data_IF_962422097516
#
_entry.id   IF_962422097516
#
_cell.length_a   1.000
_cell.length_b   1.000
_cell.length_c   1.000
_cell.angle_alpha   90.00
_cell.angle_beta   90.00
_cell.angle_gamma   90.00
#
_symmetry.space_group_name_H-M   'P 1'
#
loop_
_entity.id
_entity.type
_entity.pdbx_description
1 polymer ?
#
# COMPACT_ATOMS: atom_id res chain seq x y z
N UNK A 1 4.12 29.76 -0.45
CA UNK A 1 3.59 30.51 0.11
C UNK A 1 3.21 31.55 0.01
N UNK A 2 2.60 32.36 -0.41
CA UNK A 2 2.10 33.86 -0.31
C UNK A 2 1.94 34.45 1.05
N UNK A 3 2.87 35.14 1.40
CA UNK A 3 3.17 36.00 2.54
C UNK A 3 2.38 37.41 2.32
N UNK A 4 1.19 37.39 3.62
CA UNK A 4 0.14 38.62 3.55
C UNK A 4 1.18 40.05 4.29
N UNK A 5 0.95 40.99 3.43
CA UNK A 5 1.10 41.94 4.11
C UNK A 5 0.01 43.24 4.67
N UNK A 6 -0.30 43.24 5.93
CA UNK A 6 -1.52 43.83 6.39
C UNK A 6 -0.44 45.08 6.12
N UNK A 7 -1.45 46.42 5.83
CA UNK A 7 -1.21 47.80 6.38
C UNK A 7 -0.93 47.83 7.85
N UNK A 8 0.29 48.71 8.50
CA UNK A 8 0.63 49.38 9.46
C UNK A 8 -0.86 49.88 10.40
N UNK A 9 -0.85 48.73 11.49
CA UNK A 9 -1.49 48.94 12.79
C UNK A 9 -2.86 49.51 13.50
N UNK A 10 -3.36 49.74 12.65
CA UNK A 10 -4.54 51.12 13.37
C UNK A 10 -6.15 50.02 13.36
N UNK A 11 -6.19 48.74 13.16
CA UNK A 11 -7.33 47.65 12.96
C UNK A 11 -7.31 47.33 14.42
N UNK A 12 -8.68 47.60 15.00
CA UNK A 12 -8.49 46.62 16.35
C UNK A 12 -8.98 45.29 16.37
N UNK A 13 -9.49 45.15 15.28
CA UNK A 13 -9.56 43.78 14.78
C UNK A 13 -8.46 42.78 14.24
N UNK A 14 -7.18 43.39 14.36
CA UNK A 14 -5.96 42.63 14.02
C UNK A 14 -5.24 42.03 15.14
N UNK A 15 -5.95 42.60 16.37
CA UNK A 15 -5.06 42.15 17.75
C UNK A 15 -6.02 40.82 18.21
N UNK A 16 -7.55 40.64 17.49
CA UNK A 16 -7.98 39.18 18.46
C UNK A 16 -7.40 38.03 17.34
N UNK A 17 -6.69 38.36 16.09
CA UNK A 17 -6.17 36.80 15.10
C UNK A 17 -5.54 36.19 16.31
N UNK A 18 -5.98 34.68 16.41
CA UNK A 18 -5.42 33.80 16.71
C UNK A 18 -4.97 32.74 15.80
N UNK A 19 -3.84 31.92 16.37
CA UNK A 19 -3.71 30.81 15.46
C UNK A 19 -4.87 30.06 15.51
N UNK A 20 -5.06 29.23 14.34
CA UNK A 20 -6.24 28.46 13.97
C UNK A 20 -7.53 28.84 13.50
N UNK A 21 -7.80 30.19 13.65
CA UNK A 21 -8.83 30.93 13.55
C UNK A 21 -8.84 30.56 11.97
N UNK A 22 -10.08 30.71 11.07
CA UNK A 22 -10.75 30.87 9.95
C UNK A 22 -11.16 32.24 9.31
N UNK A 23 -10.31 32.52 8.57
CA UNK A 23 -10.37 34.33 8.14
C UNK A 23 -10.90 34.73 6.99
N UNK A 24 -11.75 35.75 6.33
CA UNK A 24 -11.74 36.03 5.37
C UNK A 24 -11.09 37.22 4.73
N UNK A 25 -9.87 37.49 3.92
CA UNK A 25 -9.31 38.20 3.37
C UNK A 25 -9.57 39.03 2.13
N UNK A 26 -10.04 40.21 2.09
CA UNK A 26 -10.13 41.28 0.88
C UNK A 26 -8.98 42.19 0.96
N UNK A 27 -8.00 42.42 -0.38
CA UNK A 27 -7.15 42.94 -0.21
C UNK A 27 -6.38 43.26 -2.22
N UNK A 28 -5.64 44.01 -2.40
CA UNK A 28 -5.22 44.06 -3.59
C UNK A 28 -3.86 43.12 -3.80
N UNK A 29 -3.65 42.41 -4.62
CA UNK A 29 -2.68 41.48 -5.28
C UNK A 29 -1.50 42.12 -5.72
N UNK A 30 -0.64 42.54 -5.25
CA UNK A 30 0.72 43.06 -6.12
C UNK A 30 1.91 42.61 -5.82
N UNK A 31 2.66 42.46 -6.62
CA UNK A 31 4.40 42.09 -6.84
C UNK A 31 5.26 42.58 -5.52
N UNK A 32 5.31 41.63 -4.62
CA UNK A 32 6.47 41.40 -2.95
C UNK A 32 7.30 42.67 -3.03
N UNK A 33 8.17 43.47 -2.31
CA UNK A 33 8.90 43.70 -2.34
C UNK A 33 10.25 42.50 -1.95
N UNK A 34 9.62 41.82 -1.46
CA UNK A 34 10.93 40.32 -0.73
C UNK A 34 10.98 39.61 -1.39
N UNK A 35 12.24 39.44 -1.11
CA UNK A 35 13.10 38.17 -2.19
C UNK A 35 12.11 36.56 -1.81
N UNK A 36 11.24 36.49 -0.66
CA UNK A 36 10.97 35.01 -0.39
C UNK A 36 9.52 34.78 -1.07
N UNK A 37 9.27 35.86 -1.92
CA UNK A 37 7.79 35.31 -2.63
C UNK A 37 7.69 36.17 -3.95
N UNK A 38 6.83 36.46 -5.08
CA UNK A 38 7.24 37.14 -5.94
C UNK A 38 5.77 38.32 -6.21
N UNK A 39 4.52 37.73 -4.59
CA UNK A 39 3.75 38.73 -4.94
C UNK A 39 2.84 38.51 -3.20
N UNK A 40 2.43 39.53 -2.95
CA UNK A 40 1.73 39.54 -1.45
C UNK A 40 0.35 40.34 -1.50
N UNK A 41 -0.43 40.00 -0.42
CA UNK A 41 -2.03 40.71 -0.73
C UNK A 41 -1.91 41.60 0.20
N UNK A 42 -2.29 43.09 0.11
CA UNK A 42 -2.44 44.09 0.27
C UNK A 42 -3.60 44.38 1.12
N UNK A 43 -3.87 43.32 2.12
CA UNK A 43 -5.33 43.60 2.97
C UNK A 43 -5.71 44.83 2.96
N UNK A 44 -6.98 44.93 2.81
CA UNK A 44 -7.56 46.20 3.19
C UNK A 44 -9.38 46.02 3.71
N UNK A 45 -9.29 44.56 3.85
CA UNK A 45 -10.65 44.21 4.65
C UNK A 45 -10.24 42.45 5.18
N UNK A 46 -10.39 42.03 6.36
CA UNK A 46 -9.92 41.10 7.45
C UNK A 46 -11.93 40.79 8.18
N UNK A 47 -12.02 39.76 7.79
CA UNK A 47 -13.65 38.74 8.44
C UNK A 47 -12.89 37.48 9.10
N UNK A 48 -13.28 37.95 10.58
CA UNK A 48 -12.99 36.41 11.45
C UNK A 48 -14.38 35.79 11.15
N UNK A 49 -14.61 34.52 10.66
CA UNK A 49 -15.74 33.55 9.98
C UNK A 49 -15.35 32.41 11.33
N UNK A 50 -14.40 32.18 12.05
CA UNK A 50 -14.39 31.37 13.41
C UNK A 50 -12.96 31.46 13.93
N UNK A 51 -13.67 32.03 15.20
CA UNK A 51 -12.76 32.77 16.19
C UNK A 51 -11.79 31.07 16.46
N UNK A 52 -10.34 31.51 17.53
CA UNK A 52 -9.24 30.22 17.44
C UNK A 52 -9.22 31.32 19.07
N UNK A 53 -8.75 30.52 20.02
CA UNK A 53 -8.28 30.70 21.37
C UNK A 53 -6.36 30.23 21.29
N UNK A 54 -5.38 30.84 21.30
CA UNK A 54 -4.17 30.34 21.55
C UNK A 54 -4.01 29.78 22.58
N UNK A 55 -4.40 30.15 23.70
CA UNK A 55 -4.17 29.42 24.83
C UNK A 55 -4.62 27.95 25.07
N UNK A 56 -5.76 27.41 24.09
CA UNK A 56 -6.35 26.28 24.20
C UNK A 56 -5.99 25.47 23.01
N UNK A 57 -5.59 26.38 21.96
CA UNK A 57 -5.15 25.51 20.48
C UNK A 57 -4.23 24.92 20.79
N UNK A 58 -4.17 23.27 20.65
CA UNK A 58 -3.10 22.26 20.65
C UNK A 58 -1.75 22.19 19.61
N UNK A 59 -1.78 22.69 18.50
CA UNK A 59 -0.93 22.80 18.07
C UNK A 59 -0.27 24.35 17.67
N UNK A 60 0.87 24.49 19.13
CA UNK A 60 1.64 25.60 19.14
C UNK A 60 2.94 25.95 17.68
N UNK A 61 2.77 27.20 17.86
CA UNK A 61 3.70 27.95 16.48
C UNK A 61 5.04 27.35 16.86
N UNK A 62 5.45 26.05 17.16
CA UNK A 62 6.69 25.13 17.16
C UNK A 62 6.86 24.06 16.48
N UNK A 63 7.87 23.18 16.91
CA UNK A 63 8.08 21.90 15.84
C UNK A 63 7.19 21.09 16.98
N UNK A 64 6.66 19.91 16.23
CA UNK A 64 4.95 19.00 17.03
C UNK A 64 6.43 17.87 16.18
N UNK A 65 6.19 16.72 17.15
CA UNK A 65 6.74 15.17 17.01
C UNK A 65 5.98 14.80 16.29
N UNK A 66 5.81 13.45 15.32
CA UNK A 66 4.72 12.61 14.71
C UNK A 66 3.98 12.05 15.91
N UNK A 67 4.77 11.46 16.88
CA UNK A 67 3.77 11.12 18.20
C UNK A 67 3.21 11.45 18.77
N UNK A 68 3.57 13.44 18.72
CA UNK A 68 2.48 14.15 19.47
C UNK A 68 1.24 14.12 18.42
N UNK A 69 1.08 14.84 17.21
CA UNK A 69 0.33 15.12 16.01
C UNK A 69 -0.35 13.38 15.90
N UNK A 70 0.38 12.46 16.36
CA UNK A 70 -0.85 11.34 16.08
C UNK A 70 -1.51 11.27 17.50
N UNK A 71 -1.60 11.75 18.73
CA UNK A 71 -2.72 12.03 19.72
C UNK A 71 -3.55 13.12 19.14
N UNK A 72 -3.82 13.61 18.25
CA UNK A 72 -4.72 14.61 17.47
C UNK A 72 -4.83 14.66 16.25
N UNK A 73 -5.27 13.06 15.54
CA UNK A 73 -5.68 12.55 14.43
C UNK A 73 -6.74 13.38 13.60
N UNK A 74 -7.25 14.03 14.26
CA UNK A 74 -8.13 15.24 13.69
C UNK A 74 -7.46 16.71 13.47
N UNK A 75 -6.61 17.02 13.99
CA UNK A 75 -6.18 18.57 13.83
C UNK A 75 -4.90 18.26 13.37
N UNK A 76 -4.03 17.53 13.30
CA UNK A 76 -2.64 17.03 12.72
C UNK A 76 -2.63 17.72 10.79
N UNK A 77 -3.80 17.38 10.49
CA UNK A 77 -4.00 17.57 8.99
C UNK A 77 -3.85 19.18 8.89
N UNK A 78 -4.11 19.77 9.50
CA UNK A 78 -3.85 21.58 9.66
C UNK A 78 -2.48 21.93 9.66
N UNK A 79 -1.65 21.32 10.03
CA UNK A 79 0.56 21.45 9.41
C UNK A 79 0.24 21.19 8.56
N UNK A 80 1.60 22.16 7.60
CA UNK A 80 1.54 22.05 6.19
C UNK A 80 2.16 20.73 5.70
N UNK A 81 3.09 19.75 6.38
CA UNK A 81 3.39 18.61 6.30
C UNK A 81 2.33 17.25 6.03
N UNK A 82 1.33 17.66 7.08
CA UNK A 82 0.41 16.28 7.08
C UNK A 82 -1.17 16.69 6.02
N UNK A 83 -1.16 17.84 5.73
CA UNK A 83 -2.02 18.18 4.40
C UNK A 83 -1.39 18.21 3.38
N UNK A 84 0.25 18.08 3.21
CA UNK A 84 0.77 17.35 1.62
C UNK A 84 0.13 16.22 1.56
N UNK A 85 0.61 15.41 2.60
CA UNK A 85 0.46 13.78 2.72
C UNK A 85 -1.18 13.49 2.46
N UNK A 86 -2.17 14.44 2.80
CA UNK A 86 -3.26 14.34 2.10
C UNK A 86 -3.36 14.83 0.59
N UNK A 87 -3.09 15.56 0.39
CA UNK A 87 -2.78 15.82 -1.05
C UNK A 87 -2.46 15.20 -2.13
N UNK A 88 -1.30 14.64 -1.51
CA UNK A 88 -0.31 13.38 -2.45
C UNK A 88 -1.38 12.24 -2.23
N UNK A 89 -2.09 11.41 -1.51
CA UNK A 89 -3.09 10.90 -1.57
C UNK A 89 -4.02 10.82 -2.63
N UNK A 90 -4.41 12.02 -2.44
CA UNK A 90 -5.10 12.16 -3.54
C UNK A 90 -5.09 12.27 -4.90
N UNK A 91 -4.28 13.46 -4.90
CA UNK A 91 -3.10 13.55 -6.48
C UNK A 91 -3.10 11.37 -6.93
N UNK A 92 -2.38 10.92 -6.30
CA UNK A 92 -1.91 9.85 -6.53
C UNK A 92 -2.93 8.80 -6.94
N UNK A 93 -4.05 9.30 -6.10
CA UNK A 93 -5.34 8.02 -6.54
C UNK A 93 -5.77 8.00 -8.10
N UNK A 94 -5.85 9.75 -8.12
CA UNK A 94 -6.56 10.50 -9.78
C UNK A 94 -5.42 9.77 -10.59
N UNK A 95 -4.30 9.85 -10.42
CA UNK A 95 -3.08 9.55 -11.45
C UNK A 95 -3.11 8.13 -11.88
N UNK A 96 -3.14 7.34 -10.35
CA UNK A 96 -3.45 5.89 -11.14
C UNK A 96 -4.63 5.74 -11.35
N UNK A 97 -5.97 5.92 -11.28
CA UNK A 97 -7.09 5.93 -12.09
C UNK A 97 -6.94 6.21 -13.36
N UNK A 98 -6.18 7.55 -13.53
CA UNK A 98 -5.91 7.33 -14.83
C UNK A 98 -5.38 6.68 -15.87
N UNK A 99 -4.02 5.91 -14.93
CA UNK A 99 -3.12 5.18 -15.51
C UNK A 99 -3.84 3.97 -15.55
N UNK A 100 -4.55 3.51 -15.25
CA UNK A 100 -5.68 2.13 -15.42
C UNK A 100 -6.41 2.44 -16.96
N UNK A 101 -7.58 3.57 -16.27
CA UNK A 101 -8.40 3.74 -17.67
C UNK A 101 -7.55 4.43 -18.69
N UNK A 102 -6.37 4.14 -19.26
CA UNK A 102 -5.79 4.53 -20.12
C UNK A 102 -4.95 3.26 -21.07
N UNK A 103 -5.57 1.86 -20.31
CA UNK A 103 -5.00 0.77 -20.17
C UNK A 103 -6.38 -0.74 -20.34
N UNK A 104 -7.31 0.56 -20.45
CA UNK A 104 -8.67 -0.16 -20.73
C UNK A 104 -8.99 -1.48 -19.41
N UNK A 105 -8.52 -0.95 -17.97
CA UNK A 105 -8.54 -1.63 -17.01
C UNK A 105 -10.29 -1.01 -16.08
N UNK A 106 -10.65 -2.27 -16.07
CA UNK A 106 -12.09 -2.17 -15.51
C UNK A 106 -11.77 -1.78 -13.56
N UNK A 107 -12.01 -0.69 -13.39
CA UNK A 107 -12.00 -0.50 -11.57
C UNK A 107 -13.17 -1.46 -11.14
N UNK A 108 -13.14 -2.24 -9.63
CA UNK A 108 -14.28 -3.12 -9.24
C UNK A 108 -14.01 -2.79 -7.96
N UNK A 109 -15.27 -3.27 -7.28
CA UNK A 109 -15.64 -3.22 -5.59
C UNK A 109 -15.39 -4.41 -5.55
N UNK A 110 -14.70 -4.79 -5.20
CA UNK A 110 -14.93 -6.62 -4.24
C UNK A 110 -15.30 -6.54 -2.90
N UNK A 111 -15.88 -7.46 -2.43
CA UNK A 111 -16.72 -7.38 -0.69
C UNK A 111 -15.45 -7.45 -0.11
N UNK A 112 -15.71 -6.34 0.80
CA UNK A 112 -14.66 -6.33 2.55
C UNK A 112 -15.31 -7.64 3.01
N UNK A 113 -16.58 -7.64 3.67
CA UNK A 113 -16.71 -9.38 4.46
C UNK A 113 -16.34 -10.25 3.42
N UNK A 114 -15.67 -11.30 3.79
CA UNK A 114 -15.19 -12.31 3.32
C UNK A 114 -15.60 -13.66 4.12
N UNK A 115 -15.53 -14.70 3.50
CA UNK A 115 -15.46 -16.23 4.24
C UNK A 115 -14.33 -16.61 4.06
N UNK A 116 -13.51 -16.51 3.94
CA UNK A 116 -11.66 -16.94 3.27
C UNK A 116 -10.95 -15.59 3.72
N UNK A 117 -9.59 -16.33 4.70
CA UNK A 117 -8.50 -15.63 4.39
C UNK A 117 -7.72 -15.08 3.46
N UNK A 118 -8.12 -15.82 2.27
CA UNK A 118 -7.44 -15.51 1.40
C UNK A 118 -5.91 -15.84 1.09
N UNK A 119 -4.42 -16.05 2.38
CA UNK A 119 -3.60 -15.91 1.83
C UNK A 119 -3.50 -16.99 2.92
N UNK A 120 -4.23 -17.84 3.83
CA UNK A 120 -3.63 -18.81 4.64
C UNK A 120 -3.48 -18.56 6.24
N UNK A 121 -3.42 -17.24 6.06
CA UNK A 121 -2.20 -17.06 7.22
C UNK A 121 -3.42 -16.68 8.84
N UNK A 122 -4.37 -16.54 9.06
CA UNK A 122 -5.37 -16.49 10.48
C UNK A 122 -5.45 -15.33 10.93
N UNK A 123 -4.51 -14.69 10.62
CA UNK A 123 -4.58 -13.11 11.03
C UNK A 123 -5.72 -12.24 10.36
N UNK A 124 -7.02 -12.57 10.89
CA UNK A 124 -8.42 -12.16 9.96
C UNK A 124 -9.01 -11.31 11.42
N UNK A 125 -9.54 -10.07 11.33
CA UNK A 125 -10.57 -9.72 12.31
C UNK A 125 -12.03 -10.27 11.68
N UNK A 126 -12.85 -10.84 12.67
CA UNK A 126 -13.87 -10.97 12.65
C UNK A 126 -15.04 -10.63 12.65
N UNK A 127 -16.13 -10.32 11.77
CA UNK A 127 -17.42 -9.40 12.29
C UNK A 127 -18.97 -10.21 12.01
N UNK A 128 -18.93 -9.57 13.62
CA UNK A 128 -20.47 -10.05 14.07
C UNK A 128 -21.23 -9.23 14.60
N UNK A 129 -22.21 -9.10 14.37
CA UNK A 129 -23.74 -7.85 15.47
C UNK A 129 -22.81 -7.90 16.82
N UNK A 130 -22.98 -6.71 17.17
CA UNK A 130 -23.06 -6.43 18.46
C UNK A 130 -24.00 -7.04 19.59
N UNK A 131 -25.23 -7.39 19.22
CA UNK A 131 -26.17 -8.83 19.97
C UNK A 131 -25.92 -9.65 20.45
N UNK A 132 -25.41 -10.02 18.81
CA UNK A 132 -24.74 -11.62 19.29
C UNK A 132 -23.28 -11.99 19.90
N UNK A 133 -22.71 -11.21 20.03
CA UNK A 133 -21.24 -11.17 20.65
C UNK A 133 -21.15 -11.94 21.92
N UNK A 134 -23.12 -11.22 23.22
CA UNK A 134 -23.06 -12.00 24.09
C UNK A 134 -24.07 -13.27 24.19
N UNK A 135 -24.02 -13.63 23.30
CA UNK A 135 -24.93 -15.30 23.11
C UNK A 135 -23.57 -16.60 23.19
N UNK A 136 -23.77 -17.04 24.24
CA UNK A 136 -23.55 -18.15 24.60
C UNK A 136 -23.74 -19.76 23.05
N UNK A 137 -22.76 -19.46 22.35
CA UNK A 137 -22.70 -20.71 21.31
C UNK A 137 -23.59 -21.10 20.70
N UNK A 138 -24.94 -20.58 20.32
CA UNK A 138 -25.70 -21.69 19.81
C UNK A 138 -26.53 -20.23 18.98
N UNK A 139 -26.22 -18.56 19.07
CA UNK A 139 -26.91 -17.99 17.63
C UNK A 139 -26.40 -18.46 16.75
N UNK A 140 -28.05 -18.48 15.76
CA UNK A 140 -27.59 -18.16 14.39
C UNK A 140 -26.58 -17.11 13.91
N UNK A 141 -25.34 -17.12 13.19
CA UNK A 141 -24.65 -15.74 13.42
C UNK A 141 -25.35 -15.37 11.96
N UNK A 142 -25.21 -13.96 12.00
CA UNK A 142 -25.91 -12.89 10.80
C UNK A 142 -25.52 -13.18 9.70
N UNK A 143 -24.40 -14.05 9.25
CA UNK A 143 -24.34 -14.92 7.67
C UNK A 143 -24.28 -16.42 7.99
N UNK A 144 -25.48 -17.08 8.74
CA UNK A 144 -24.97 -18.78 8.84
C UNK A 144 -23.85 -19.05 8.98
N UNK A 145 -22.54 -18.36 9.21
CA UNK A 145 -21.16 -18.81 8.88
C UNK A 145 -20.74 -17.77 10.04
N UNK A 146 -19.25 -18.00 10.40
CA UNK A 146 -18.81 -17.11 11.04
C UNK A 146 -18.62 -16.24 9.41
N UNK A 147 -17.94 -14.98 9.60
CA UNK A 147 -17.13 -13.86 8.48
C UNK A 147 -15.87 -13.29 9.15
N UNK A 148 -15.01 -12.48 8.13
CA UNK A 148 -14.13 -11.51 8.55
C UNK A 148 -13.90 -10.52 7.57
N UNK A 149 -12.86 -9.47 8.28
CA UNK A 149 -12.13 -8.36 7.43
C UNK A 149 -11.86 -9.13 6.46
N UNK A 150 -11.61 -8.83 5.00
CA UNK A 150 -10.60 -9.18 3.73
C UNK A 150 -9.26 -9.18 4.20
N UNK A 151 -8.47 -9.77 3.78
CA UNK A 151 -6.96 -9.52 4.19
C UNK A 151 -6.70 -8.67 2.82
N UNK A 152 -7.37 -9.37 1.44
CA UNK A 152 -6.91 -9.11 0.02
C UNK A 152 -8.37 -9.22 -1.00
N UNK A 153 -7.96 -9.12 -1.75
CA UNK A 153 -9.14 -9.06 -2.58
C UNK A 153 -8.92 -9.95 -3.87
N UNK A 154 -8.25 -10.06 -4.06
CA UNK A 154 -7.54 -10.78 -5.29
C UNK A 154 -8.00 -11.90 -5.76
N UNK A 155 -8.53 -13.00 -5.06
CA UNK A 155 -9.48 -13.60 -5.37
C UNK A 155 -10.75 -13.59 -6.01
N UNK A 156 -10.97 -12.75 -5.73
CA UNK A 156 -12.52 -11.88 -6.45
C UNK A 156 -12.15 -10.92 -7.52
N UNK A 157 -11.30 -10.86 -7.80
CA UNK A 157 -10.27 -9.74 -8.91
C UNK A 157 -10.24 -10.77 -9.99
N UNK A 158 -9.94 -12.09 -9.50
CA UNK A 158 -9.39 -12.88 -10.73
C UNK A 158 -10.99 -13.50 -11.33
N UNK A 159 -12.37 -13.74 -10.52
CA UNK A 159 -13.32 -14.05 -11.13
C UNK A 159 -14.27 -12.78 -12.37
N UNK A 160 -13.65 -11.30 -11.06
CA UNK A 160 -14.16 -10.16 -12.48
C UNK A 160 -13.10 -10.12 -13.56
N UNK A 161 -12.17 -10.44 -13.34
CA UNK A 161 -11.11 -10.46 -14.70
C UNK A 161 -11.44 -11.10 -15.51
N UNK A 162 -11.82 -12.65 -15.44
CA UNK A 162 -12.24 -13.42 -16.42
C UNK A 162 -14.09 -13.16 -16.82
N UNK A 163 -14.42 -11.89 -16.66
CA UNK A 163 -15.76 -11.35 -17.23
C UNK A 163 -15.70 -10.10 -18.11
N UNK A 164 -14.77 -9.55 -18.04
CA UNK A 164 -14.42 -7.54 -18.61
C UNK A 164 -12.71 -7.91 -18.85
N UNK A 165 -11.91 -8.95 -18.67
CA UNK A 165 -10.59 -8.80 -18.99
C UNK A 165 -9.45 -8.55 -17.92
N UNK A 166 -9.48 -7.22 -17.94
CA UNK A 166 -8.54 -6.35 -16.92
C UNK A 166 -8.80 -5.70 -15.91
N UNK A 167 -8.17 -5.95 -14.55
CA UNK A 167 -9.39 -5.60 -13.52
C UNK A 167 -8.44 -4.78 -12.26
N UNK A 168 -8.66 -3.30 -11.60
CA UNK A 168 -8.28 -3.01 -10.69
C UNK A 168 -8.74 -2.91 -9.43
N UNK A 169 -8.38 -2.74 -8.37
CA UNK A 169 -9.29 -2.10 -7.07
C UNK A 169 -8.01 -1.61 -6.29
N UNK A 170 -8.62 -0.49 -5.74
CA UNK A 170 -8.45 0.23 -4.25
C UNK A 170 -9.09 0.27 -3.17
N UNK A 171 -8.63 -0.90 -2.38
CA UNK A 171 -9.83 -1.03 -1.17
C UNK A 171 -9.29 -1.36 0.10
N UNK A 172 -9.59 -0.97 1.15
CA UNK A 172 -9.67 -1.10 2.61
C UNK A 172 -9.07 -2.47 2.48
N UNK A 173 -7.97 -2.88 3.50
CA UNK A 173 -7.37 -4.58 3.57
C UNK A 173 -7.13 -4.36 5.03
N UNK A 174 -7.21 -5.57 5.87
CA UNK A 174 -7.43 -5.57 7.31
C UNK A 174 -6.85 -6.99 7.61
N UNK A 175 -5.53 -6.60 8.63
CA UNK A 175 -4.52 -7.36 9.29
C UNK A 175 -4.57 -7.40 10.50
N UNK A 176 -5.37 -8.60 11.46
CA UNK A 176 -5.30 -9.05 12.89
C UNK A 176 -3.61 -8.90 13.69
N UNK A 177 -3.00 -9.07 12.88
CA UNK A 177 -1.14 -9.22 13.35
C UNK A 177 -0.90 -8.13 14.61
N UNK A 178 -0.82 -8.80 15.82
CA UNK A 178 -0.08 -7.83 16.87
C UNK A 178 0.95 -7.37 17.07
N UNK A 179 1.86 -6.78 15.67
CA UNK A 179 2.37 -6.02 15.25
C UNK A 179 2.84 -4.53 15.67
N UNK A 180 3.47 -3.98 16.48
CA UNK A 180 3.57 -2.43 17.22
C UNK A 180 4.79 -2.14 15.87
N UNK A 181 5.33 -1.86 15.01
CA UNK A 181 6.04 -1.84 14.41
C UNK A 181 5.76 -0.36 13.62
N UNK A 182 6.94 0.16 13.02
CA UNK A 182 6.00 1.94 12.12
C UNK A 182 6.06 1.27 10.57
N UNK A 183 5.70 -0.10 10.41
CA UNK A 183 5.82 -0.39 9.22
C UNK A 183 4.21 -1.29 8.86
N UNK A 184 3.62 -1.37 9.81
CA UNK A 184 2.27 -2.33 9.93
C UNK A 184 0.99 -1.28 10.73
N UNK A 185 0.13 -1.56 10.10
CA UNK A 185 -1.30 -0.89 10.18
C UNK A 185 -2.38 -2.18 10.09
N UNK A 186 -3.49 -1.71 10.98
CA UNK A 186 -4.18 -3.13 11.27
C UNK A 186 -4.92 -2.72 9.74
N UNK A 187 -5.48 -1.79 9.65
CA UNK A 187 -6.58 -1.06 8.78
C UNK A 187 -5.40 -0.30 7.65
N UNK A 188 -5.34 -0.59 6.19
CA UNK A 188 -4.70 0.07 5.12
C UNK A 188 -5.34 -0.41 3.94
N UNK A 189 -5.20 0.73 2.88
CA UNK A 189 -4.68 0.59 1.55
C UNK A 189 -4.17 -0.22 0.61
N UNK A 190 -5.03 -1.29 -0.12
CA UNK A 190 -4.37 -2.12 -0.78
C UNK A 190 -4.87 -1.54 -2.17
N UNK A 191 -3.95 -1.49 -3.37
CA UNK A 191 -4.21 -0.82 -4.47
C UNK A 191 -3.96 -2.51 -5.54
N UNK A 192 -4.80 -3.02 -6.21
CA UNK A 192 -4.55 -4.56 -6.13
C UNK A 192 -4.84 -4.75 -8.12
N UNK A 193 -4.57 -5.50 -8.93
CA UNK A 193 -4.56 -5.48 -10.13
C UNK A 193 -4.67 -6.52 -10.45
N UNK A 194 -5.24 -7.19 -11.29
CA UNK A 194 -5.32 -8.38 -12.24
C UNK A 194 -6.03 -8.47 -13.64
N UNK A 195 -5.24 -9.58 -14.60
CA UNK A 195 -5.06 -9.18 -16.12
C UNK A 195 -5.52 -10.51 -16.66
N UNK A 196 -6.16 -10.50 -17.37
CA UNK A 196 -6.36 -12.42 -17.96
C UNK A 196 -5.72 -12.30 -19.56
N UNK A 197 -5.10 -13.27 -19.68
CA UNK A 197 -4.29 -13.48 -21.26
C UNK A 197 -3.45 -13.05 -20.79
N UNK A 198 -2.38 -13.10 -19.59
CA UNK A 198 -0.82 -12.67 -19.67
C UNK A 198 -0.21 -14.24 -18.99
N UNK A 199 0.82 -14.63 -20.59
CA UNK A 199 1.42 -15.72 -20.55
C UNK A 199 2.50 -16.21 -19.37
N UNK A 200 3.18 -15.12 -19.00
CA UNK A 200 4.56 -14.99 -17.57
C UNK A 200 4.73 -13.53 -17.39
N UNK A 201 5.12 -13.62 -16.35
CA UNK A 201 5.60 -12.69 -14.80
C UNK A 201 5.90 -11.98 -15.12
N UNK A 202 6.71 -11.18 -16.68
CA UNK A 202 6.95 -10.37 -17.19
C UNK A 202 5.87 -9.35 -17.34
N UNK A 203 4.63 -9.68 -18.00
CA UNK A 203 3.84 -9.38 -18.09
C UNK A 203 3.13 -8.85 -16.57
N UNK A 204 2.97 -8.75 -16.05
CA UNK A 204 2.89 -8.94 -14.65
C UNK A 204 3.70 -7.47 -13.61
N UNK A 205 5.02 -8.15 -14.51
CA UNK A 205 5.87 -7.10 -13.59
C UNK A 205 6.71 -5.66 -14.32
N UNK A 206 5.93 -5.81 -15.57
CA UNK A 206 5.76 -5.12 -16.54
C UNK A 206 5.03 -3.33 -16.10
N UNK A 207 3.62 -3.88 -16.05
CA UNK A 207 2.57 -3.42 -15.68
C UNK A 207 2.70 -2.71 -14.31
N UNK A 208 3.08 -3.53 -13.39
CA UNK A 208 4.15 -2.90 -11.82
C UNK A 208 4.55 -1.73 -12.28
N UNK A 209 5.68 -1.76 -13.03
CA UNK A 209 7.31 -1.06 -13.20
C UNK A 209 6.25 0.19 -13.90
N UNK A 210 5.71 0.22 -14.77
CA UNK A 210 4.66 1.29 -15.72
C UNK A 210 3.72 1.82 -14.79
N UNK A 211 3.45 1.35 -13.73
CA UNK A 211 2.36 1.77 -13.13
C UNK A 211 2.91 3.26 -12.19
N UNK A 212 3.99 2.79 -11.51
CA UNK A 212 4.71 3.44 -10.52
C UNK A 212 5.59 3.92 -10.76
N UNK A 213 6.27 4.07 -12.48
CA UNK A 213 6.78 5.05 -13.22
C UNK A 213 6.19 6.28 -13.55
N UNK A 214 4.61 5.57 -14.39
CA UNK A 214 3.48 7.07 -14.69
C UNK A 214 3.32 7.24 -13.64
N UNK A 215 2.90 7.40 -12.44
CA UNK A 215 2.54 7.76 -11.24
C UNK A 215 3.82 8.80 -10.36
N UNK A 216 5.29 8.20 -10.79
CA UNK A 216 6.31 9.11 -10.06
C UNK A 216 6.62 10.33 -11.63
N UNK A 217 6.32 9.85 -12.68
CA UNK A 217 6.50 11.02 -13.63
C UNK A 217 5.44 11.85 -13.74
N UNK A 218 4.26 11.57 -13.32
CA UNK A 218 2.96 12.92 -13.37
C UNK A 218 2.96 13.49 -12.42
N UNK A 219 3.72 13.09 -11.31
CA UNK A 219 3.84 13.61 -9.71
C UNK A 219 4.61 14.57 -9.48
N UNK A 220 5.91 13.87 -9.96
CA UNK A 220 6.98 14.14 -10.06
C UNK A 220 7.09 16.22 -9.47
N UNK A 221 6.77 16.92 -10.77
CA UNK A 221 6.51 18.35 -10.57
C UNK A 221 5.32 19.33 -9.95
N UNK A 222 4.79 18.30 -9.67
CA UNK A 222 3.70 18.93 -8.79
C UNK A 222 3.59 19.50 -8.05
N UNK A 223 2.78 20.18 -7.57
CA UNK A 223 2.86 21.33 -5.96
C UNK A 223 2.92 20.66 -4.67
N UNK A 224 2.48 19.40 -4.08
CA UNK A 224 2.51 18.21 -3.23
C UNK A 224 3.77 17.70 -3.07
N UNK A 225 4.30 17.23 -4.59
CA UNK A 225 5.76 16.69 -4.30
C UNK A 225 6.75 17.34 -4.21
N UNK A 226 6.46 18.63 -4.69
CA UNK A 226 7.28 19.81 -4.45
C UNK A 226 7.37 20.17 -3.42
N UNK A 227 6.34 20.33 -2.00
CA UNK A 227 6.05 20.40 -0.86
C UNK A 227 6.91 19.84 -0.29
N UNK A 228 6.70 18.48 -0.34
CA UNK A 228 6.95 17.27 0.73
C UNK A 228 8.74 17.15 -0.02
N UNK A 229 9.30 17.77 -0.79
CA UNK A 229 10.82 17.61 -1.03
C UNK A 229 11.43 18.91 -0.63
N UNK A 230 10.82 19.97 -0.24
CA UNK A 230 11.22 20.77 0.15
C UNK A 230 11.74 21.14 1.57
N UNK A 231 13.07 21.67 1.96
CA UNK A 231 13.45 21.97 3.21
C UNK A 231 13.00 22.59 3.84
N UNK A 232 12.07 23.76 3.61
CA UNK A 232 11.47 24.79 4.20
C UNK A 232 9.67 24.05 5.07
N UNK A 233 9.93 22.72 5.14
CA UNK A 233 9.46 22.06 5.77
C UNK A 233 9.41 21.57 7.25
N UNK A 234 10.88 21.42 7.16
CA UNK A 234 11.55 21.38 8.00
C UNK A 234 12.73 22.28 9.05
N UNK A 235 12.08 23.69 8.80
CA UNK A 235 13.07 24.77 9.27
C UNK A 235 12.64 24.84 10.84
N UNK A 236 11.95 24.64 11.48
CA UNK A 236 11.57 24.35 13.22
C UNK A 236 11.91 23.59 14.06
N UNK A 237 13.03 22.53 13.94
CA UNK A 237 13.73 22.10 14.71
C UNK A 237 14.97 22.20 14.78
N UNK A 238 14.99 22.82 15.69
CA UNK A 238 16.37 23.53 16.09
C UNK A 238 17.60 22.26 16.32
N UNK A 239 16.89 20.92 16.66
CA UNK A 239 17.38 19.74 16.80
C UNK A 239 17.73 19.10 15.67
N UNK A 240 18.92 18.11 16.20
CA UNK A 240 20.16 17.57 15.23
C UNK A 240 18.87 16.40 14.83
N UNK A 241 17.76 15.43 14.94
CA UNK A 241 17.54 14.17 14.73
C UNK A 241 16.45 14.98 13.79
N UNK A 242 16.36 14.63 12.76
CA UNK A 242 14.89 15.11 12.21
C UNK A 242 14.27 13.63 11.88
N UNK A 243 12.99 13.67 12.44
CA UNK A 243 11.68 12.40 12.44
C UNK A 243 11.48 12.46 11.16
N UNK A 244 12.30 12.77 9.41
CA UNK A 244 11.87 12.73 8.52
C UNK A 244 13.23 12.35 7.47
N UNK A 245 12.88 11.48 6.55
CA UNK A 245 14.19 11.25 5.22
C UNK A 245 14.44 12.77 5.02
N UNK A 246 15.85 12.90 4.82
CA UNK A 246 16.45 13.88 4.05
C UNK A 246 15.64 13.94 2.56
N UNK A 247 15.21 15.82 2.53
CA UNK A 247 14.74 15.78 1.08
C UNK A 247 15.43 15.18 -0.35
N UNK A 248 16.72 15.18 0.27
CA UNK A 248 17.67 14.83 -1.65
C UNK A 248 17.50 13.09 -1.26
N UNK A 249 17.41 12.60 -0.07
CA UNK A 249 17.35 10.62 -0.35
C UNK A 249 15.61 10.42 -0.94
N UNK A 250 14.58 11.57 -0.05
CA UNK A 250 13.48 11.34 -0.77
C UNK A 250 12.90 11.44 -2.48
N UNK A 251 14.10 12.80 -2.78
CA UNK A 251 14.09 13.17 -4.14
C UNK A 251 15.22 12.20 -4.91
N UNK A 252 15.96 11.58 -4.73
CA UNK A 252 16.57 10.46 -4.92
C UNK A 252 15.69 8.84 -5.09
N UNK A 253 14.57 8.83 -4.44
CA UNK A 253 13.55 7.52 -4.56
C UNK A 253 12.58 8.15 -6.04
N UNK A 254 11.84 9.50 -5.56
CA UNK A 254 11.31 9.66 -7.11
C UNK A 254 11.73 9.63 -7.95
N UNK A 255 13.38 10.11 -8.35
CA UNK A 255 14.21 9.75 -9.13
C UNK A 255 14.23 8.00 -10.15
N UNK A 256 14.57 7.56 -8.44
CA UNK A 256 14.67 5.38 -9.21
C UNK A 256 13.46 5.22 -9.79
N UNK A 257 12.13 5.88 -9.36
CA UNK A 257 10.80 4.98 -9.75
C UNK A 257 10.89 5.36 -11.54
N UNK A 258 11.93 6.42 -11.35
CA UNK A 258 10.97 7.32 -13.24
C UNK A 258 12.73 6.35 -14.09
N UNK A 259 13.34 5.72 -13.63
CA UNK A 259 14.60 5.28 -14.47
C UNK A 259 13.30 4.39 -15.46
N UNK A 260 14.47 3.68 -16.01
CA UNK A 260 13.54 2.52 -16.83
C UNK A 260 14.67 1.63 -16.64
N UNK A 261 13.61 0.27 -17.00
CA UNK A 261 14.35 -1.37 -16.33
C UNK A 261 15.17 -1.52 -15.35
N UNK A 262 13.96 -1.51 -14.24
CA UNK A 262 14.36 -2.34 -13.13
C UNK A 262 15.27 -3.56 -12.62
N UNK A 263 16.30 -3.39 -12.04
CA UNK A 263 16.61 -4.98 -12.11
C UNK A 263 15.38 -6.06 -11.69
N UNK A 264 15.51 -7.18 -11.75
CA UNK A 264 14.72 -8.69 -11.83
C UNK A 264 16.11 -9.48 -11.65
N UNK A 265 16.00 -10.07 -10.24
CA UNK A 265 16.98 -10.79 -9.76
C UNK A 265 16.13 -12.17 -9.71
N UNK A 266 16.69 -13.23 -8.74
CA UNK A 266 15.63 -14.63 -8.99
C UNK A 266 16.03 -14.84 -6.97
N UNK A 267 15.50 -15.08 -6.30
CA UNK A 267 15.57 -15.72 -5.16
C UNK A 267 16.63 -16.11 -4.93
N UNK A 268 17.51 -17.25 -5.61
CA UNK A 268 18.23 -17.64 -5.80
C UNK A 268 19.20 -16.91 -5.86
N UNK A 269 19.42 -16.11 -6.59
CA UNK A 269 20.34 -15.15 -6.75
C UNK A 269 20.40 -14.31 -5.65
N UNK A 270 19.87 -13.54 -4.68
CA UNK A 270 19.33 -13.02 -3.91
C UNK A 270 19.73 -13.47 -3.06
N UNK A 271 19.66 -15.05 -2.30
CA UNK A 271 20.31 -15.77 -1.59
C UNK A 271 21.77 -15.91 -1.96
N UNK A 272 22.47 -16.04 -2.96
CA UNK A 272 23.66 -16.24 -3.06
C UNK A 272 24.59 -15.00 -2.88
N UNK A 273 23.45 -13.38 -2.63
CA UNK A 273 23.92 -12.13 -3.09
C UNK A 273 24.61 -12.20 -1.36
N UNK A 274 23.16 -12.89 -0.85
CA UNK A 274 23.50 -12.35 0.78
C UNK A 274 24.14 -13.28 1.95
N UNK A 275 24.40 -14.31 1.23
CA UNK A 275 25.60 -15.33 1.93
C UNK A 275 26.97 -15.21 1.57
N UNK A 276 27.35 -14.04 0.57
CA UNK A 276 28.58 -13.81 0.60
C UNK A 276 28.80 -12.78 2.18
N UNK A 277 27.57 -11.93 2.31
CA UNK A 277 27.75 -10.74 3.18
C UNK A 277 27.41 -11.22 4.93
N UNK A 278 26.97 -11.89 4.36
CA UNK A 278 26.21 -13.19 6.05
C UNK A 278 26.41 -12.89 7.17
N UNK A 279 27.98 -12.49 7.62
CA UNK A 279 28.46 -12.17 8.97
C UNK A 279 27.72 -10.60 9.05
N UNK A 280 26.82 -10.06 8.31
CA UNK A 280 26.54 -8.20 8.58
C UNK A 280 24.85 -8.65 9.06
N UNK A 281 24.58 -9.71 8.95
CA UNK A 281 23.08 -9.79 9.36
C UNK A 281 22.77 -10.85 10.91
N UNK A 282 21.70 -10.25 11.80
CA UNK A 282 21.05 -10.97 12.87
C UNK A 282 20.73 -12.13 12.25
N UNK A 283 19.67 -12.09 11.34
CA UNK A 283 18.92 -13.55 10.85
C UNK A 283 20.08 -14.30 9.72
N UNK A 284 19.99 -15.53 9.82
CA UNK A 284 20.53 -16.16 8.63
C UNK A 284 19.72 -16.67 7.69
N UNK A 285 20.25 -16.39 6.80
CA UNK A 285 20.09 -16.72 4.94
C UNK A 285 20.36 -18.02 4.37
N UNK A 286 19.03 -18.29 4.83
CA UNK A 286 18.37 -19.76 4.78
C UNK A 286 17.54 -20.19 3.70
N UNK A 287 17.90 -20.67 2.59
CA UNK A 287 17.02 -21.01 1.51
C UNK A 287 15.83 -21.46 1.85
N UNK A 288 14.97 -21.31 1.09
CA UNK A 288 13.50 -22.22 1.55
C UNK A 288 12.78 -21.16 2.81
N UNK A 289 13.29 -20.34 3.38
CA UNK A 289 12.77 -19.64 4.01
C UNK A 289 12.89 -18.00 3.59
N UNK A 290 11.52 -16.98 3.76
CA UNK A 290 10.95 -15.35 3.68
C UNK A 290 12.96 -15.07 4.06
N UNK A 291 12.81 -13.78 3.10
CA UNK A 291 13.71 -12.74 3.58
C UNK A 291 13.73 -12.12 4.26
N UNK A 292 14.07 -11.68 5.83
CA UNK A 292 13.85 -10.91 6.77
C UNK A 292 14.30 -9.00 6.35
N UNK A 293 14.12 -8.51 6.86
CA UNK A 293 14.01 -7.03 6.77
C UNK A 293 15.13 -6.62 5.80
N UNK A 294 16.31 -6.71 7.24
CA UNK A 294 17.77 -6.47 6.81
C UNK A 294 18.41 -6.82 5.56
N UNK A 295 17.68 -8.32 5.47
CA UNK A 295 18.30 -9.27 3.73
C UNK A 295 17.38 -8.02 2.50
N UNK A 296 15.93 -7.77 2.38
CA UNK A 296 15.75 -7.05 1.58
C UNK A 296 16.01 -5.76 1.88
N UNK A 297 16.01 -5.17 2.70
CA UNK A 297 17.04 -3.51 2.61
C UNK A 297 18.18 -3.50 1.85
N UNK A 298 19.26 -4.56 2.36
CA UNK A 298 20.70 -5.18 1.51
C UNK A 298 20.30 -4.97 -0.28
N UNK A 299 19.77 -6.33 -0.33
CA UNK A 299 19.23 -6.18 -1.95
C UNK A 299 18.46 -5.34 -2.47
N UNK A 300 17.55 -4.33 -2.15
CA UNK A 300 17.24 -3.18 -2.70
C UNK A 300 17.93 -1.90 -2.76
N UNK A 301 19.47 -1.92 -1.72
CA UNK A 301 20.43 -0.88 -1.81
C UNK A 301 21.39 -1.36 -2.96
N UNK A 302 21.79 -2.83 -2.83
CA UNK A 302 23.40 -3.35 -3.41
C UNK A 302 22.39 -3.72 -5.22
N UNK A 303 21.44 -4.31 -5.08
CA UNK A 303 21.43 -4.59 -6.32
C UNK A 303 20.35 -3.72 -7.30
N UNK A 304 19.78 -2.41 -6.35
CA UNK A 304 18.77 -1.38 -7.18
C UNK A 304 19.66 -0.35 -7.41
N UNK A 305 20.69 -0.03 -6.89
CA UNK A 305 21.32 1.36 -7.76
C UNK A 305 20.42 2.20 -7.21
N UNK A 306 19.98 2.71 -6.34
CA UNK A 306 18.38 3.65 -6.41
C UNK A 306 17.69 3.31 -6.86
N UNK A 307 17.06 1.95 -7.94
CA UNK A 307 15.66 2.17 -7.97
C UNK A 307 15.22 0.91 -7.65
N UNK A 308 13.99 0.61 -7.63
CA UNK A 308 13.28 -0.85 -6.98
C UNK A 308 14.04 -2.10 -7.90
N UNK A 309 13.62 -2.86 -7.13
CA UNK A 309 14.35 -4.44 -7.45
C UNK A 309 13.13 -5.10 -7.59
N UNK A 310 12.61 -5.83 -8.42
CA UNK A 310 12.01 -7.57 -8.50
C UNK A 310 12.84 -8.58 -7.91
N UNK A 311 12.63 -9.49 -7.07
CA UNK A 311 13.24 -10.57 -6.76
C UNK A 311 11.86 -11.52 -7.14
N UNK A 312 11.96 -12.51 -7.51
CA UNK A 312 11.51 -13.36 -8.47
C UNK A 312 11.57 -14.71 -8.20
N UNK A 313 10.07 -16.00 -8.34
CA UNK A 313 10.71 -17.04 -8.20
C UNK A 313 11.20 -17.16 -6.98
N UNK A 314 10.12 -17.36 -5.60
CA UNK A 314 10.49 -17.85 -4.46
C UNK A 314 10.01 -19.07 -4.39
N UNK A 315 10.51 -19.99 -3.11
CA UNK A 315 10.15 -21.16 -2.88
C UNK A 315 8.43 -21.42 -2.70
N UNK A 316 7.71 -22.29 -3.61
CA UNK A 316 6.63 -22.53 -3.32
C UNK A 316 6.42 -22.73 -1.75
N UNK A 317 6.98 -23.63 -1.16
CA UNK A 317 6.41 -24.16 0.22
C UNK A 317 6.24 -22.26 1.27
N UNK A 318 6.45 -21.56 0.76
CA UNK A 318 6.66 -20.52 1.35
C UNK A 318 5.12 -19.49 0.88
N UNK A 319 5.36 -19.55 -0.04
CA UNK A 319 4.33 -18.96 -0.87
C UNK A 319 2.42 -19.55 -1.70
N UNK A 320 1.77 -18.75 -0.97
CA UNK A 320 0.00 -19.31 -1.06
C UNK A 320 -0.12 -20.17 -1.98
N UNK A 321 -1.46 -21.17 -1.69
CA UNK A 321 -1.56 -22.19 -2.61
C UNK A 321 -2.02 -21.58 -4.52
N UNK A 322 -2.34 -20.57 -4.39
CA UNK A 322 -2.78 -19.89 -5.71
C UNK A 322 -2.00 -19.32 -6.63
N UNK A 323 -0.50 -19.41 -6.73
CA UNK A 323 0.50 -19.32 -7.13
C UNK A 323 1.24 -20.10 -7.75
N UNK A 324 0.79 -19.66 -9.39
CA UNK A 324 1.52 -20.86 -10.81
C UNK A 324 3.27 -21.58 -10.21
N UNK A 325 3.43 -22.74 -10.04
CA UNK A 325 4.35 -23.59 -10.24
C UNK A 325 5.27 -23.10 -11.18
N UNK A 326 6.74 -22.62 -11.13
CA UNK A 326 7.68 -22.24 -12.44
C UNK A 326 7.74 -23.64 -13.24
N UNK A 327 7.61 -23.36 -14.55
CA UNK A 327 7.96 -24.74 -15.43
C UNK A 327 9.83 -24.42 -15.95
N UNK A 328 10.35 -25.60 -16.53
CA UNK A 328 11.09 -25.59 -16.77
C UNK A 328 11.39 -25.21 -18.08
N UNK A 329 12.10 -24.08 -18.61
CA UNK A 329 12.53 -23.90 -19.69
C UNK A 329 11.71 -21.94 -20.12
N UNK A 330 11.30 -21.49 -19.17
CA UNK A 330 10.94 -19.82 -19.28
C UNK A 330 12.04 -18.80 -19.88
N UNK A 331 11.93 -17.88 -20.51
CA UNK A 331 12.93 -17.34 -21.23
C UNK A 331 14.04 -16.14 -20.44
N UNK A 332 13.52 -15.86 -19.11
CA UNK A 332 14.56 -15.65 -17.46
C UNK A 332 15.50 -16.52 -16.87
N UNK A 333 14.80 -17.90 -17.16
CA UNK A 333 15.58 -18.94 -16.61
C UNK A 333 17.17 -19.46 -16.91
N UNK A 334 18.00 -19.36 -15.89
CA UNK A 334 19.70 -19.85 -16.25
C UNK A 334 19.01 -21.29 -16.77
N UNK A 335 20.01 -21.79 -17.56
CA UNK A 335 19.23 -23.75 -17.48
C UNK A 335 20.42 -24.35 -16.79
N UNK A 336 20.83 -23.75 -15.63
CA UNK A 336 21.59 -24.50 -14.37
C UNK A 336 20.87 -24.22 -13.25
N UNK A 337 19.91 -23.56 -13.31
CA UNK A 337 18.99 -23.97 -11.59
C UNK A 337 18.26 -25.39 -11.42
N UNK A 338 18.98 -26.23 -10.98
CA UNK A 338 18.33 -27.67 -10.87
C UNK A 338 17.00 -27.53 -10.04
N UNK A 339 16.89 -26.04 -8.97
CA UNK A 339 15.63 -26.31 -7.66
C UNK A 339 14.41 -25.02 -8.18
N UNK A 340 14.39 -24.89 -9.70
CA UNK A 340 13.11 -24.30 -10.29
C UNK A 340 11.63 -24.73 -9.73
N UNK A 341 11.80 -26.43 -9.95
CA UNK A 341 10.67 -27.55 -9.54
C UNK A 341 9.99 -26.82 -8.34
N UNK A 342 11.07 -26.44 -7.57
CA UNK A 342 9.95 -26.28 -6.07
C UNK A 342 9.99 -24.46 -6.18
N UNK A 343 9.66 -23.77 -7.36
CA UNK A 343 9.66 -22.03 -7.21
C UNK A 343 8.29 -22.01 -7.78
N UNK A 344 7.73 -20.54 -7.42
CA UNK A 344 6.57 -19.99 -7.88
C UNK A 344 6.77 -18.80 -8.40
N UNK A 345 5.90 -18.69 -9.79
CA UNK A 345 6.28 -17.55 -10.73
C UNK A 345 5.76 -16.68 -9.81
N UNK A 346 6.25 -15.74 -9.04
CA UNK A 346 6.16 -14.53 -8.34
C UNK A 346 6.95 -13.83 -8.50
N UNK A 347 6.54 -12.57 -7.86
CA UNK A 347 8.13 -11.19 -7.42
C UNK A 347 7.70 -10.98 -5.91
N UNK A 348 8.85 -10.71 -5.32
CA UNK A 348 8.83 -9.13 -4.45
C UNK A 348 8.99 -7.88 -4.82
N UNK A 349 8.37 -6.93 -4.99
CA UNK A 349 9.15 -5.32 -5.34
C UNK A 349 9.31 -4.46 -3.98
N UNK A 350 11.49 -4.58 -4.05
CA UNK A 350 11.45 -4.25 -2.76
C UNK A 350 12.73 -2.63 -3.32
N UNK A 351 11.82 -1.56 -2.37
CA UNK A 351 12.52 -0.44 -2.16
C UNK A 351 13.58 -0.48 -0.62
N UNK A 352 14.43 0.14 -0.90
CA UNK A 352 15.50 0.61 0.07
C UNK A 352 14.50 1.32 1.54
N UNK A 353 14.52 0.95 2.65
CA UNK A 353 13.63 1.43 3.78
C UNK A 353 12.66 0.53 3.77
N UNK A 354 11.62 0.77 3.02
CA UNK A 354 10.40 0.13 2.94
C UNK A 354 10.08 -1.37 2.77
N UNK A 355 11.48 -1.87 2.18
CA UNK A 355 11.51 -3.40 1.95
C UNK A 355 10.32 -3.42 0.94
N UNK A 356 9.49 -4.69 0.73
CA UNK A 356 8.36 -4.65 0.14
C UNK A 356 7.52 -4.03 0.00
N UNK A 357 7.25 -3.12 -0.96
CA UNK A 357 5.61 -2.37 -1.41
C UNK A 357 4.81 -3.34 -2.94
N UNK A 358 5.37 -4.33 -3.21
CA UNK A 358 3.96 -4.61 -3.61
C UNK A 358 4.76 -6.67 -3.67
N UNK A 359 3.74 -7.50 -4.33
CA UNK A 359 3.85 -8.86 -4.08
C UNK A 359 3.13 -8.94 -5.52
N UNK A 360 3.82 -10.24 -6.26
CA UNK A 360 2.57 -10.78 -7.19
C UNK A 360 2.83 -11.83 -8.12
N UNK A 361 2.30 -12.31 -8.79
CA UNK A 361 2.57 -13.62 -9.24
C UNK A 361 1.45 -13.92 -10.87
N UNK A 362 2.22 -14.82 -11.62
CA UNK A 362 1.06 -15.49 -12.32
C UNK A 362 0.02 -16.47 -11.29
N UNK A 363 -0.69 -16.64 -11.82
CA UNK A 363 -1.80 -17.42 -10.58
C UNK A 363 -2.05 -19.34 -11.91
N UNK A 364 -2.47 -20.05 -10.34
CA UNK A 364 -2.58 -21.59 -11.09
C UNK A 364 -4.14 -21.40 -11.93
N UNK A 365 -3.74 -21.41 -13.15
CA UNK A 365 -5.00 -21.48 -14.08
C UNK A 365 -5.05 -22.90 -14.42
N UNK A 366 -4.60 -24.25 -14.15
CA UNK A 366 -4.65 -25.52 -14.58
C UNK A 366 -5.11 -26.29 -13.22
N UNK A 367 -6.80 -26.46 -13.33
CA UNK A 367 -7.43 -27.13 -12.49
C UNK A 367 -7.13 -28.46 -11.33
N UNK A 368 -5.90 -29.40 -12.10
CA UNK A 368 -5.27 -30.30 -11.10
C UNK A 368 -4.60 -29.81 -10.39
N UNK A 369 -3.86 -28.66 -10.91
CA UNK A 369 -2.29 -28.31 -10.33
C UNK A 369 -3.00 -27.73 -8.91
N UNK A 370 -3.85 -26.48 -9.40
CA UNK A 370 -4.43 -25.99 -7.82
C UNK A 370 -4.79 -26.68 -7.15
N UNK A 371 -5.70 -27.52 -7.79
CA UNK A 371 -6.30 -28.84 -6.49
C UNK A 371 -4.85 -29.57 -5.28
N UNK A 372 -4.35 -29.95 -6.69
CA UNK A 372 -3.13 -30.35 -5.50
C UNK A 372 -2.34 -29.53 -4.81
N UNK A 373 -2.34 -27.93 -5.11
CA UNK A 373 -1.25 -26.99 -4.01
C UNK A 373 -2.74 -27.20 -3.23
N UNK A 374 -4.10 -27.07 -3.08
CA UNK A 374 -4.83 -26.80 -2.07
C UNK A 374 -4.62 -27.82 -1.02
N UNK A 375 -4.88 -29.36 -1.87
CA UNK A 375 -4.76 -30.28 -0.75
C UNK A 375 -3.35 -30.14 0.26
N UNK A 376 -1.87 -30.11 -0.73
CA UNK A 376 -0.66 -30.14 0.33
C UNK A 376 -0.91 -28.56 1.25
N UNK A 377 -1.33 -27.42 1.34
CA UNK A 377 -2.09 -26.75 2.01
C UNK A 377 -3.15 -26.83 2.92
N UNK A 378 -3.27 -28.24 3.29
CA UNK A 378 -4.35 -28.91 4.28
C UNK A 378 -6.07 -28.22 4.09
N UNK A 379 -6.48 -27.93 2.84
CA UNK A 379 -7.30 -26.61 2.39
C UNK A 379 -8.82 -27.98 1.60
N UNK A 380 -9.89 -27.74 1.89
CA UNK A 380 -10.92 -28.58 1.32
C UNK A 380 -10.94 -28.51 -0.17
N UNK A 381 -10.89 -29.53 -0.82
CA UNK A 381 -11.00 -29.36 -2.71
C UNK A 381 -12.50 -30.05 -2.50
N UNK A 382 -13.30 -29.59 -4.24
CA UNK A 382 -14.22 -29.78 -4.47
C UNK A 382 -14.36 -31.47 -5.11
N UNK A 383 -15.19 -32.12 -4.27
CA UNK A 383 -14.99 -33.64 -5.72
C UNK A 383 -15.23 -33.14 -6.94
N UNK A 384 -14.39 -34.12 -8.02
CA UNK A 384 -14.71 -33.45 -9.14
C UNK A 384 -16.57 -34.02 -10.18
N UNK A 385 -16.54 -35.21 -9.35
CA UNK A 385 -17.74 -35.90 -9.90
C UNK A 385 -19.66 -34.99 -9.70
N UNK A 386 -19.28 -33.92 -9.10
CA UNK A 386 -20.23 -33.45 -9.02
C UNK A 386 -20.48 -31.65 -9.95
N UNK A 387 -21.27 -31.96 -10.96
CA UNK A 387 -21.02 -30.81 -12.08
C UNK A 387 -21.43 -29.38 -11.12
N UNK A 388 -20.84 -28.44 -11.98
CA UNK A 388 -21.11 -27.22 -10.71
C UNK A 388 -21.57 -27.44 -9.14
N UNK A 389 -20.30 -26.76 -8.65
CA UNK A 389 -20.81 -26.62 -6.96
C UNK A 389 -22.24 -25.94 -7.03
N UNK A 390 -23.13 -26.50 -6.86
CA UNK A 390 -24.69 -25.93 -6.73
C UNK A 390 -24.71 -25.32 -5.13
N UNK A 391 -25.19 -24.63 -4.42
CA UNK A 391 -25.26 -24.25 -3.27
C UNK A 391 -26.39 -25.10 -2.79
N UNK A 392 -26.67 -26.36 -2.88
CA UNK A 392 -27.36 -26.67 -1.63
C UNK A 392 -27.61 -26.29 -0.93
N UNK A 393 -28.36 -25.76 -0.26
CA UNK A 393 -29.21 -24.45 0.77
C UNK A 393 -29.05 -25.05 2.26
N UNK A 394 -27.85 -25.42 1.92
CA UNK A 394 -27.46 -26.01 3.73
C UNK A 394 -26.22 -25.28 3.82
N UNK A 395 -27.01 -24.59 4.94
CA UNK A 395 -25.85 -22.95 5.48
C UNK A 395 -24.64 -23.58 6.48
N UNK A 396 -24.76 -25.02 6.68
CA UNK A 396 -23.77 -26.08 7.87
C UNK A 396 -23.08 -26.32 7.18
N UNK A 397 -22.48 -26.75 6.06
CA UNK A 397 -21.68 -27.26 5.36
C UNK A 397 -20.55 -26.58 4.44
N UNK A 398 -21.06 -24.96 4.19
CA UNK A 398 -20.02 -24.74 3.06
C UNK A 398 -19.86 -23.24 3.57
N UNK A 399 -19.51 -23.01 4.85
CA UNK A 399 -18.36 -21.72 5.41
C UNK A 399 -17.12 -22.10 5.06
N UNK A 400 -16.57 -20.98 3.83
CA UNK A 400 -15.54 -21.13 3.78
C UNK A 400 -14.53 -21.69 2.63
N UNK A 401 -15.97 -22.79 1.90
CA UNK A 401 -15.72 -23.55 0.70
C UNK A 401 -15.45 -22.51 -0.17
N UNK A 402 -14.13 -22.64 -1.26
CA UNK A 402 -13.00 -22.04 -2.32
C UNK A 402 -14.25 -22.81 -3.80
N UNK A 403 -15.01 -23.41 -3.45
CA UNK A 403 -15.64 -24.06 -4.69
C UNK A 403 -15.64 -23.23 -5.68
N UNK A 404 -16.32 -22.03 -5.51
CA UNK A 404 -16.77 -20.70 -6.51
C UNK A 404 -15.16 -20.63 -7.45
N UNK A 405 -14.38 -20.55 -6.79
CA UNK A 405 -12.44 -19.83 -6.82
C UNK A 405 -11.94 -21.51 -7.63
N UNK A 406 -12.43 -22.65 -7.40
CA UNK A 406 -12.05 -23.87 -7.95
C UNK A 406 -13.00 -23.20 -10.29
N UNK A 407 -13.94 -23.24 -9.69
CA UNK A 407 -14.85 -23.05 -11.00
C UNK A 407 -14.40 -22.06 -12.05
N UNK A 408 -14.05 -21.23 -11.32
CA UNK A 408 -12.73 -20.40 -12.21
C UNK A 408 -12.07 -21.02 -13.08
N UNK A 409 -11.73 -22.80 -12.35
CA UNK A 409 -10.74 -23.11 -13.68
C UNK A 409 -11.50 -24.52 -14.34
N UNK A 410 -12.45 -24.49 -14.02
CA UNK A 410 -13.51 -25.66 -14.86
C UNK A 410 -13.90 -24.96 -16.15
N UNK A 411 -14.07 -23.78 -16.55
CA UNK A 411 -14.79 -22.80 -17.59
C UNK A 411 -13.75 -21.91 -18.64
N UNK A 412 -12.98 -22.32 -19.19
CA UNK A 412 -11.84 -21.49 -19.78
C UNK A 412 -11.25 -20.64 -19.33
N UNK A 413 -10.92 -21.38 -17.80
CA UNK A 413 -9.51 -20.48 -17.43
C UNK A 413 -8.07 -19.84 -18.12
N UNK A 414 -8.19 -18.47 -18.58
CA UNK A 414 -6.90 -18.40 -19.00
C UNK A 414 -5.98 -18.08 -18.15
N UNK A 415 -4.66 -18.40 -18.43
CA UNK A 415 -3.23 -17.53 -18.09
C UNK A 415 -3.46 -16.70 -17.39
N UNK A 416 -3.44 -16.38 -16.28
CA UNK A 416 -3.57 -14.49 -15.61
C UNK A 416 -2.88 -14.76 -14.46
N UNK A 417 -2.42 -13.37 -14.08
CA UNK A 417 -1.52 -13.42 -13.21
C UNK A 417 -1.65 -11.76 -12.84
N UNK A 418 -1.58 -10.90 -11.83
CA UNK A 418 -1.84 -9.54 -11.07
C UNK A 418 -1.01 -9.62 -10.20
N UNK A 419 -1.30 -8.16 -9.08
CA UNK A 419 -0.09 -7.98 -7.78
C UNK A 419 -0.83 -7.40 -6.99
N UNK A 420 -0.65 -7.30 -5.85
CA UNK A 420 -1.07 -6.42 -4.51
C UNK A 420 0.03 -5.21 -4.00
N UNK A 421 -0.18 -3.87 -4.03
CA UNK A 421 0.58 -2.93 -3.61
C UNK A 421 0.25 -2.55 -2.83
N UNK A 422 0.96 -2.22 -1.29
CA UNK A 422 0.60 -1.59 -0.14
C UNK A 422 0.68 0.00 -0.30
N UNK A 423 -0.31 0.50 -1.08
CA UNK A 423 -0.65 2.06 -1.16
C UNK A 423 -0.14 2.63 -0.29
N UNK A 424 -0.61 2.51 1.16
CA UNK A 424 0.06 3.64 2.11
C UNK A 424 1.32 3.59 2.13
N UNK A 425 2.42 2.00 1.96
CA UNK A 425 3.61 1.76 1.94
C UNK A 425 4.45 3.15 0.73
N UNK A 426 3.54 2.81 -0.10
CA UNK A 426 3.55 3.70 -1.65
C UNK A 426 3.32 5.00 -1.41
N UNK A 427 2.82 5.83 -0.35
CA UNK A 427 2.67 6.75 -0.26
C UNK A 427 3.60 7.11 1.07
N UNK A 428 4.33 6.49 1.70
CA UNK A 428 5.05 6.51 2.83
C UNK A 428 6.41 6.47 2.32
N UNK A 429 6.66 5.64 1.22
CA UNK A 429 7.94 6.03 0.55
C UNK A 429 8.54 6.78 -0.44
N UNK A 430 7.25 7.35 -1.15
CA UNK A 430 7.45 8.51 -1.39
C UNK A 430 7.62 10.32 -0.83
N UNK A 431 6.52 10.08 -0.02
CA UNK A 431 7.05 10.89 1.24
C UNK A 431 8.06 11.44 1.94
N UNK A 432 8.58 10.42 2.68
CA UNK A 432 9.67 10.54 3.11
C UNK A 432 9.34 10.51 5.06
N UNK A 433 8.10 9.47 5.20
CA UNK A 433 7.74 9.77 6.41
C UNK A 433 8.68 8.45 6.81
N UNK A 434 8.92 7.93 8.43
CA UNK A 434 9.78 7.35 9.30
C UNK A 434 8.65 5.97 9.71
N UNK A 435 7.42 6.91 9.62
CA UNK A 435 6.38 5.45 9.78
C UNK A 435 5.04 5.94 8.63
N UNK A 436 4.33 4.43 8.21
CA UNK A 436 3.20 4.36 7.58
C UNK A 436 2.18 5.08 8.14
N UNK A 437 2.12 5.40 9.64
CA UNK A 437 1.22 5.47 10.66
C UNK A 437 1.05 7.02 10.14
N UNK A 438 1.70 7.80 9.80
CA UNK A 438 1.75 9.17 9.28
C UNK A 438 0.86 9.11 7.53
N UNK A 439 0.90 8.21 6.89
CA UNK A 439 0.13 8.17 5.61
C UNK A 439 -1.15 8.41 5.69
N UNK A 440 -1.73 7.84 6.33
CA UNK A 440 -3.13 8.11 6.99
C UNK A 440 -3.70 8.68 8.39
N UNK A 441 -4.80 9.50 8.07
CA UNK A 441 -5.29 10.55 8.97
C UNK A 441 -4.95 9.99 10.35
N UNK A 442 -6.27 9.32 10.43
CA UNK A 442 -6.42 8.30 11.48
C UNK A 442 -6.19 6.41 11.57
N UNK A 443 -4.35 6.11 11.84
CA UNK A 443 -4.40 5.04 11.93
C UNK A 443 -4.70 3.96 12.78
N UNK A 444 -4.83 3.07 12.82
CA UNK A 444 -5.05 1.68 13.12
C UNK A 444 -3.83 0.83 13.18
N UNK A 445 -3.79 0.63 14.52
CA UNK A 445 -2.85 -0.53 14.94
C UNK A 445 -2.46 -1.55 15.99
N UNK A 446 -1.99 -2.83 16.14
CA UNK A 446 -1.96 -2.94 17.77
C UNK A 446 -2.05 -2.19 18.71
N UNK A 447 -3.32 -2.60 20.08
CA UNK A 447 -3.83 -1.40 20.69
C UNK A 447 -3.92 -0.49 20.70
N UNK A 448 -4.16 0.25 19.26
CA UNK A 448 -4.86 1.80 19.53
C UNK A 448 -5.63 2.14 18.14
N UNK A 449 -6.74 2.37 18.44
CA UNK A 449 -8.09 2.87 17.24
C UNK A 449 -8.91 3.87 17.74
N UNK A 450 -7.74 4.96 17.79
CA UNK A 450 -8.52 6.55 18.27
C UNK A 450 -9.38 7.16 17.25
N UNK A 451 -10.00 7.93 17.37
CA UNK A 451 -10.83 8.59 16.14
C UNK A 451 -10.38 10.07 16.89
#
# INVERSE_FOLDING_TARGET
>A
MSRLSLPFADAPSLCSLAIGAAIRLTGTWIPSPGAKQSHELHVNNVEILGPSDAKTFPIQKKYQTPEYLRTMPHLRPRTPFNSALLRLRSEAIATLTQFFASRDFVQTHPPIITSSDCEGGGEVFTVAPAHEQKKDEAAETFFRAPKYLTVSTQLHLEALAQAVGNVWTLSPTFRAEESDTSRHLSEFYMLEAEMSFVDELDGVMDLTEDMLRFLSINLYDSRVARELRSPATERNSGDSTSDRVPPEEVDGRWKGLMQPAWPRITYDDAVKILSKEEYMFEHPVIWGTGLHSEHEKYIARVVGDGKPVFVTHYPMAIKPFYMRATESGGSHIPSAAQTLSETADCFDLLVPEYCEIAGGSMRENRLPQLLGAMERQGMATPSLEDGCSSHTGDPTQTAGSLDWYVDLRRWGCPPHGGFGLGFDRLLGYLSGVQSIRDTVTFPRWAGRCDC
#
